data_IF_706277746924
#
_entry.id   IF_706277746924
#
_cell.length_a   1.000
_cell.length_b   1.000
_cell.length_c   1.000
_cell.angle_alpha   90.00
_cell.angle_beta   90.00
_cell.angle_gamma   90.00
#
_symmetry.space_group_name_H-M   'P 1'
#
loop_
_entity.id
_entity.type
_entity.pdbx_description
1 polymer ?
#
# COMPACT_ATOMS: atom_id res chain seq x y z
N UNK A 1 8.35 18.31 -1.08
CA UNK A 1 6.90 18.14 -2.36
C UNK A 1 7.28 18.19 -3.54
N UNK A 2 8.78 17.31 -4.04
CA UNK A 2 8.94 17.21 -5.82
C UNK A 2 8.71 15.54 -5.84
N UNK A 3 8.73 14.51 -4.55
CA UNK A 3 9.35 13.64 -5.17
C UNK A 3 7.34 12.99 -5.17
N UNK A 4 6.31 13.52 -4.47
CA UNK A 4 5.29 12.73 -4.88
C UNK A 4 4.75 12.93 -6.48
N UNK A 5 4.85 13.86 -7.21
CA UNK A 5 4.87 13.77 -8.58
C UNK A 5 5.61 13.01 -9.06
N UNK A 6 6.82 13.20 -9.20
CA UNK A 6 7.75 12.49 -10.00
C UNK A 6 7.06 10.89 -9.46
N UNK A 7 6.71 10.50 -8.44
CA UNK A 7 6.58 8.86 -8.77
C UNK A 7 5.34 9.24 -9.40
N UNK A 8 4.24 9.73 -9.19
CA UNK A 8 3.00 9.07 -10.28
C UNK A 8 3.06 9.27 -11.71
N UNK A 9 3.94 10.62 -11.87
CA UNK A 9 4.22 10.54 -13.40
C UNK A 9 5.08 9.57 -14.12
N UNK A 10 5.85 9.05 -12.87
CA UNK A 10 6.50 7.54 -13.52
C UNK A 10 5.67 6.35 -13.99
N UNK A 11 4.99 6.09 -12.75
CA UNK A 11 3.39 5.62 -12.94
C UNK A 11 2.79 5.61 -13.91
N UNK A 12 2.34 6.61 -14.86
CA UNK A 12 1.41 7.07 -15.63
C UNK A 12 2.58 6.67 -16.63
N UNK A 13 3.45 6.57 -17.18
CA UNK A 13 4.27 6.16 -18.26
C UNK A 13 4.36 4.72 -18.36
N UNK A 14 4.53 4.18 -16.93
CA UNK A 14 4.70 2.68 -17.22
C UNK A 14 3.15 2.05 -18.03
N UNK A 15 2.26 2.72 -17.80
CA UNK A 15 1.21 1.80 -18.17
C UNK A 15 1.01 1.47 -19.71
N UNK A 16 2.27 2.62 -20.75
CA UNK A 16 1.97 2.78 -21.27
C UNK A 16 2.85 2.02 -23.01
N UNK A 17 3.73 1.74 -21.87
CA UNK A 17 5.24 1.52 -23.36
C UNK A 17 6.44 -0.03 -22.35
N UNK A 18 6.11 -0.62 -23.12
CA UNK A 18 7.22 -1.67 -23.03
C UNK A 18 7.96 -2.00 -21.53
N UNK A 19 7.75 -2.79 -21.12
CA UNK A 19 8.28 -4.15 -19.87
C UNK A 19 10.14 -4.10 -20.52
N UNK A 20 10.93 -4.13 -19.85
CA UNK A 20 11.60 -5.42 -20.19
C UNK A 20 12.55 -5.07 -18.38
N UNK A 21 13.26 -4.11 -18.00
CA UNK A 21 14.74 -3.77 -17.19
C UNK A 21 14.23 -3.31 -15.63
N UNK A 22 13.32 -2.50 -15.67
CA UNK A 22 12.69 -1.67 -14.59
C UNK A 22 12.03 -2.37 -13.21
N UNK A 23 11.90 -4.03 -13.73
CA UNK A 23 10.94 -4.25 -13.09
C UNK A 23 11.14 -5.46 -11.94
N UNK A 24 12.83 -5.69 -12.07
CA UNK A 24 13.25 -7.06 -11.33
C UNK A 24 13.60 -6.57 -10.13
N UNK A 25 14.84 -5.41 -10.03
CA UNK A 25 15.15 -4.79 -8.58
C UNK A 25 13.94 -4.51 -8.10
N UNK A 26 13.01 -3.67 -8.50
CA UNK A 26 11.88 -3.05 -7.94
C UNK A 26 10.66 -4.41 -7.68
N UNK A 27 10.42 -5.25 -7.89
CA UNK A 27 9.73 -6.48 -7.60
C UNK A 27 10.80 -7.45 -7.09
N UNK A 28 12.04 -6.78 -6.79
CA UNK A 28 13.12 -8.01 -5.64
C UNK A 28 12.88 -6.81 -4.12
N UNK A 29 12.95 -5.71 -4.36
CA UNK A 29 12.91 -5.08 -3.30
C UNK A 29 11.56 -4.69 -2.48
N UNK A 30 10.57 -4.92 -3.37
CA UNK A 30 8.92 -5.08 -3.17
C UNK A 30 8.74 -6.41 -2.30
N UNK A 31 9.55 -7.45 -2.67
CA UNK A 31 9.14 -8.79 -2.34
C UNK A 31 9.43 -8.97 -1.17
N UNK A 32 11.13 -7.97 -0.86
CA UNK A 32 11.62 -8.70 0.17
C UNK A 32 11.33 -7.80 1.33
N UNK A 33 10.50 -7.01 1.10
CA UNK A 33 9.77 -5.74 2.04
C UNK A 33 8.65 -6.29 2.22
N UNK A 34 7.54 -7.06 1.52
CA UNK A 34 6.58 -7.51 1.09
C UNK A 34 6.33 -8.62 2.20
N UNK A 35 7.98 -10.13 2.05
CA UNK A 35 7.57 -10.77 2.98
C UNK A 35 7.81 -10.00 4.54
N UNK A 36 8.39 -9.27 5.29
CA UNK A 36 8.18 -8.37 6.27
C UNK A 36 6.96 -7.72 6.57
N UNK A 37 6.62 -6.64 5.54
CA UNK A 37 5.22 -6.30 5.61
C UNK A 37 3.72 -6.95 5.84
N UNK A 38 4.10 -8.26 5.00
CA UNK A 38 2.63 -9.81 4.62
C UNK A 38 2.81 -10.02 6.48
N UNK A 39 4.27 -10.42 6.75
CA UNK A 39 4.21 -10.79 7.80
C UNK A 39 3.48 -10.17 9.23
N UNK A 40 3.80 -8.79 9.40
CA UNK A 40 3.21 -8.23 10.29
C UNK A 40 2.20 -8.00 10.00
N UNK A 41 1.51 -7.91 8.62
CA UNK A 41 0.21 -7.57 8.62
C UNK A 41 -0.73 -9.08 8.93
N UNK A 42 -0.29 -10.27 8.71
CA UNK A 42 -0.84 -11.67 8.97
C UNK A 42 -0.72 -11.76 10.30
N UNK A 43 0.00 -11.56 11.22
CA UNK A 43 -0.47 -11.26 12.77
C UNK A 43 -1.24 -10.96 12.84
N UNK A 44 -1.62 -9.78 12.35
CA UNK A 44 -2.60 -8.46 12.81
C UNK A 44 -4.18 -9.53 13.23
N UNK A 45 -4.81 -9.10 14.08
CA UNK A 45 -6.41 -9.50 14.20
C UNK A 45 -6.82 -8.47 13.25
N UNK A 46 -8.31 -9.07 12.87
CA UNK A 46 -9.16 -8.52 11.83
C UNK A 46 -9.42 -6.95 12.14
N UNK A 47 -10.01 -6.98 13.48
CA UNK A 47 -10.33 -5.74 14.12
C UNK A 47 -9.06 -4.73 13.76
N UNK A 48 -7.97 -4.59 14.28
CA UNK A 48 -7.16 -4.10 14.10
C UNK A 48 -7.08 -4.11 12.88
N UNK A 49 -6.81 -4.85 11.90
CA UNK A 49 -7.14 -4.42 9.99
C UNK A 49 -7.69 -3.73 9.61
N UNK A 50 -8.89 -3.76 10.19
CA UNK A 50 -10.42 -2.93 10.14
C UNK A 50 -9.82 -1.13 10.75
N UNK A 51 -9.57 -1.27 11.33
CA UNK A 51 -9.27 0.40 12.21
C UNK A 51 -7.95 0.78 11.66
N UNK A 52 -6.88 -0.01 11.17
CA UNK A 52 -5.58 0.67 9.90
C UNK A 52 -6.61 1.01 8.48
N UNK A 53 -7.65 0.19 7.75
CA UNK A 53 -7.80 0.60 6.84
C UNK A 53 -8.73 1.85 6.96
N UNK A 54 -9.51 1.77 8.24
CA UNK A 54 -10.36 3.04 7.92
C UNK A 54 -9.14 4.14 8.21
N UNK A 55 -8.69 4.29 9.00
CA UNK A 55 -7.14 5.21 9.27
C UNK A 55 -6.78 5.71 8.21
N UNK A 56 -6.56 4.72 7.14
CA UNK A 56 -5.95 5.12 6.46
C UNK A 56 -6.73 5.89 4.73
N UNK A 57 -8.18 5.47 4.83
CA UNK A 57 -9.49 6.06 4.21
C UNK A 57 -9.29 7.33 4.46
N UNK A 58 -9.12 7.81 6.42
CA UNK A 58 -9.84 9.15 6.65
C UNK A 58 -8.38 9.89 6.78
N UNK A 59 -7.15 9.47 7.04
CA UNK A 59 -6.23 10.48 7.14
C UNK A 59 -5.25 10.51 5.57
N UNK A 60 -5.30 11.71 5.82
CA UNK A 60 -3.90 11.98 4.75
C UNK A 60 -2.97 11.00 5.17
N UNK A 61 -1.71 10.83 3.51
CA UNK A 61 -1.02 9.54 4.16
C UNK A 61 0.35 10.39 4.93
N UNK A 62 0.66 11.42 4.81
CA UNK A 62 1.11 12.14 5.84
C UNK A 62 0.87 11.73 7.09
N UNK A 63 -0.32 12.00 7.75
CA UNK A 63 -1.22 12.23 8.92
C UNK A 63 -1.35 10.59 9.12
N UNK A 64 -1.38 9.75 8.50
CA UNK A 64 -1.44 8.15 8.40
C UNK A 64 -0.14 7.84 8.44
N UNK A 65 0.99 8.12 8.19
CA UNK A 65 2.73 7.52 8.58
C UNK A 65 2.50 7.96 10.11
N UNK A 66 2.35 9.50 10.60
CA UNK A 66 2.82 9.81 11.55
C UNK A 66 1.89 9.02 12.95
N UNK A 67 0.48 8.88 12.73
CA UNK A 67 -0.06 7.99 13.40
C UNK A 67 0.02 6.45 13.94
N UNK A 68 0.28 5.67 12.38
CA UNK A 68 0.86 4.26 12.60
C UNK A 68 2.05 4.41 13.52
N UNK A 69 3.15 5.22 13.32
CA UNK A 69 4.46 5.20 13.87
C UNK A 69 4.46 6.23 15.43
N UNK A 70 3.09 6.66 15.60
CA UNK A 70 3.28 6.69 16.49
C UNK A 70 1.87 5.67 17.76
N UNK A 71 1.47 5.10 16.78
CA UNK A 71 0.88 3.80 18.09
C UNK A 71 1.39 2.39 18.47
N UNK A 72 1.57 2.77 19.80
CA UNK A 72 2.54 2.29 21.13
C UNK A 72 2.39 0.50 20.62
N UNK A 73 1.46 0.15 20.04
CA UNK A 73 0.80 -1.16 19.46
C UNK A 73 2.09 -1.39 18.67
N UNK A 74 2.46 -0.65 17.67
CA UNK A 74 3.21 -1.14 16.43
C UNK A 74 4.47 -0.53 15.99
N UNK A 75 4.60 0.82 16.93
CA UNK A 75 6.07 1.69 17.01
C UNK A 75 7.26 1.40 16.58
N UNK A 76 7.38 -0.45 17.48
CA UNK A 76 8.65 -0.96 17.01
C UNK A 76 8.61 -2.24 16.31
N UNK A 77 7.46 -2.13 15.57
CA UNK A 77 7.66 -3.44 14.27
C UNK A 77 7.61 -2.54 13.16
N UNK A 78 7.12 -1.94 13.07
CA UNK A 78 7.52 -0.70 11.84
C UNK A 78 8.74 -0.08 11.81
N UNK A 79 9.02 0.45 10.87
CA UNK A 79 9.89 1.80 10.39
C UNK A 79 9.22 2.36 9.35
N UNK A 80 9.99 3.81 9.48
CA UNK A 80 9.40 4.39 8.34
C UNK A 80 9.06 3.94 6.87
N UNK A 81 10.14 2.88 6.88
CA UNK A 81 10.72 2.55 4.77
C UNK A 81 9.59 1.44 4.59
N UNK A 82 9.24 0.92 6.07
CA UNK A 82 7.84 -0.18 5.85
C UNK A 82 6.82 0.54 5.52
N UNK A 83 6.29 1.74 5.60
CA UNK A 83 4.93 2.92 5.47
C UNK A 83 4.65 2.56 4.17
N UNK A 84 5.84 2.76 3.56
CA UNK A 84 5.33 3.34 1.83
C UNK A 84 4.86 2.08 1.41
N UNK A 85 5.43 0.74 1.67
CA UNK A 85 4.92 -1.09 1.45
C UNK A 85 3.30 -1.21 1.81
N UNK A 86 3.35 -0.31 3.46
CA UNK A 86 1.80 -0.66 3.44
C UNK A 86 0.81 0.12 2.98
N UNK A 87 1.13 1.21 3.00
CA UNK A 87 0.48 2.05 2.07
C UNK A 87 0.10 1.52 0.68
N UNK A 88 0.58 0.80 0.16
CA UNK A 88 0.63 0.83 -1.27
C UNK A 88 0.04 -0.90 -1.83
N UNK A 89 0.10 -2.04 0.23
CA UNK A 89 -0.52 -2.41 -0.21
C UNK A 89 -2.02 -2.41 -0.06
N UNK A 90 -2.12 -1.24 1.22
CA UNK A 90 -3.67 -1.27 1.33
C UNK A 90 -4.11 -0.73 -0.29
N UNK A 91 -3.50 0.14 -0.94
CA UNK A 91 -4.02 0.85 -2.38
C UNK A 91 -5.08 -0.35 -3.08
N UNK A 92 -3.97 -1.40 -3.29
CA UNK A 92 -3.60 -2.52 -4.18
C UNK A 92 -5.07 -3.15 -3.63
N UNK A 93 -5.42 -3.75 -2.20
CA UNK A 93 -6.29 -4.48 -1.83
C UNK A 93 -7.56 -3.61 -2.53
N UNK A 94 -7.47 -2.26 -1.80
CA UNK A 94 -8.73 -1.43 -2.05
C UNK A 94 -9.23 -1.13 -3.60
N UNK A 95 -8.20 -1.21 -4.55
CA UNK A 95 -8.35 -1.31 -5.67
C UNK A 95 -9.10 -2.59 -6.55
N UNK A 96 -8.16 -3.88 -5.58
CA UNK A 96 -9.08 -5.10 -6.32
C UNK A 96 -10.77 -5.52 -5.78
N UNK A 97 -11.10 -4.89 -4.60
CA UNK A 97 -12.43 -4.80 -4.22
C UNK A 97 -13.04 -4.45 -4.81
N UNK A 98 -12.68 -2.83 -5.19
CA UNK A 98 -13.51 -1.87 -6.26
C UNK A 98 -13.67 -2.26 -7.28
N UNK A 99 -12.54 -3.11 -8.20
CA UNK A 99 -12.65 -3.77 -9.63
C UNK A 99 -13.97 -4.75 -9.60
N UNK A 100 -13.40 -5.88 -8.36
CA UNK A 100 -14.68 -7.04 -8.66
C UNK A 100 -15.90 -6.37 -8.15
N UNK A 101 -16.35 -5.32 -7.49
CA UNK A 101 -17.62 -4.94 -7.44
C UNK A 101 -18.46 -4.11 -8.67
N UNK A 102 -17.57 -3.69 -9.81
CA UNK A 102 -18.25 -3.27 -10.98
C UNK A 102 -18.53 -4.46 -11.84
N UNK A 103 -17.95 -5.37 -12.07
CA UNK A 103 -18.28 -6.72 -12.91
C UNK A 103 -19.63 -7.37 -12.37
N UNK A 104 -20.27 -6.91 -11.40
CA UNK A 104 -21.36 -7.85 -10.82
C UNK A 104 -22.98 -7.11 -11.08
N UNK A 105 -22.68 -5.82 -12.17
CA UNK A 105 -24.09 -4.53 -12.52
C UNK A 105 -23.92 -4.94 -14.01
N UNK A 106 -23.54 -6.05 -14.90
CA UNK A 106 -24.46 -6.39 -16.07
C UNK A 106 -25.33 -7.63 -16.09
N UNK A 107 -25.99 -7.78 -15.27
CA UNK A 107 -27.50 -8.71 -15.74
C UNK A 107 -28.30 -8.17 -14.51
N UNK A 108 -29.05 -6.65 -15.38
CA UNK A 108 -30.55 -6.57 -15.57
C UNK A 108 -30.68 -6.61 -16.90
#
# INVERSE_FOLDING_TARGET
>A
MKNHLFQIENWKQITGEKRKNVNVEMFLFCFENFNKVMKWWNEREQKDKTKIIEKFKTLSNEQFEVWLLNEHKWKNEITKDDIDSICFSIDSYLALITMNHDSNEEKK
#
